data_IF_890553511833
#
_entry.id   IF_890553511833
#
_cell.length_a   1.000
_cell.length_b   1.000
_cell.length_c   1.000
_cell.angle_alpha   90.00
_cell.angle_beta   90.00
_cell.angle_gamma   90.00
#
_symmetry.space_group_name_H-M   'P 1'
#
loop_
_entity.id
_entity.type
_entity.pdbx_description
1 polymer ?
#
# COMPACT_ATOMS: atom_id res chain seq x y z
N UNK A 1 6.35 3.99 1.90
CA UNK A 1 4.81 3.89 1.78
C UNK A 1 4.47 2.51 2.24
N UNK A 2 5.08 1.42 1.83
CA UNK A 2 4.63 0.28 2.28
C UNK A 2 4.39 -0.01 3.59
N UNK A 3 5.35 0.67 4.21
CA UNK A 3 5.90 0.55 6.25
C UNK A 3 4.36 1.24 6.27
N UNK A 4 3.57 2.03 5.98
CA UNK A 4 2.50 2.71 6.64
C UNK A 4 1.44 2.20 6.13
N UNK A 5 1.23 1.47 4.99
CA UNK A 5 -0.04 0.19 4.53
C UNK A 5 0.10 -0.62 5.93
N UNK A 6 1.41 -1.41 5.78
CA UNK A 6 1.49 -2.45 6.22
C UNK A 6 1.05 -2.04 7.95
N UNK A 7 1.10 -1.32 8.46
CA UNK A 7 0.54 -0.49 9.91
C UNK A 7 -0.81 0.01 9.70
N UNK A 8 -1.03 0.18 8.60
CA UNK A 8 -2.75 0.36 9.32
C UNK A 8 -3.32 -0.94 8.75
N UNK A 9 -3.20 -1.81 7.75
CA UNK A 9 -3.71 -3.03 7.94
C UNK A 9 -3.72 -3.97 9.26
N UNK A 10 -2.34 -3.60 9.97
CA UNK A 10 -2.74 -4.63 10.99
C UNK A 10 -3.80 -3.87 11.86
N UNK A 11 -3.84 -2.44 12.01
CA UNK A 11 -5.22 -1.86 12.89
C UNK A 11 -6.27 -2.57 12.15
N UNK A 12 -6.59 -2.89 11.42
CA UNK A 12 -8.03 -3.22 10.69
C UNK A 12 -8.11 -4.41 10.48
N UNK A 13 -6.92 -5.31 11.22
CA UNK A 13 -6.81 -7.13 11.48
C UNK A 13 -6.86 -7.59 10.09
N UNK A 14 -6.09 -6.77 8.91
CA UNK A 14 -6.01 -7.39 7.75
C UNK A 14 -4.54 -8.16 7.67
N UNK A 15 -4.25 -8.99 6.30
CA UNK A 15 -3.30 -9.41 6.30
C UNK A 15 -2.09 -8.56 5.88
N UNK A 16 -0.86 -8.73 6.00
CA UNK A 16 0.29 -7.43 5.44
C UNK A 16 0.54 -7.49 3.71
N UNK A 17 0.14 -8.92 3.31
CA UNK A 17 0.05 -8.96 1.77
C UNK A 17 -0.75 -7.45 0.89
N UNK A 18 0.46 -6.76 0.44
CA UNK A 18 -0.52 -5.72 -0.14
C UNK A 18 -1.29 -6.14 -0.98
N UNK A 19 -1.36 -6.67 -2.19
CA UNK A 19 -2.11 -6.94 -2.94
C UNK A 19 -3.53 -7.72 -3.07
N UNK A 20 -3.37 -7.92 -1.33
CA UNK A 20 -4.74 -7.82 -1.47
C UNK A 20 -5.71 -6.82 -0.68
N UNK A 21 -6.95 -6.79 -0.88
CA UNK A 21 -7.69 -5.66 -0.20
C UNK A 21 -8.24 -5.85 0.95
N UNK A 22 -8.81 -4.33 1.41
CA UNK A 22 -9.21 -4.72 3.14
C UNK A 22 -10.96 -4.43 3.00
N UNK A 23 -11.19 -5.81 3.14
CA UNK A 23 -12.82 -6.04 3.01
C UNK A 23 -13.62 -6.11 4.18
N UNK A 24 -12.55 -5.87 5.48
CA UNK A 24 -13.84 -6.37 6.47
C UNK A 24 -13.51 -5.51 7.54
N UNK A 25 -14.07 -4.97 8.24
CA UNK A 25 -14.17 -3.77 9.41
C UNK A 25 -14.10 -4.86 10.88
N UNK A 26 -13.33 -4.07 11.77
CA UNK A 26 -13.13 -5.13 12.90
C UNK A 26 -14.04 -4.80 13.67
N UNK A 27 -14.60 -5.45 14.86
CA UNK A 27 -15.62 -5.70 15.79
C UNK A 27 -15.02 -4.37 16.31
N UNK A 28 -16.00 -3.22 16.94
CA UNK A 28 -15.94 -2.51 18.17
C UNK A 28 -14.94 -1.29 17.15
N UNK A 29 -14.83 -1.31 16.08
CA UNK A 29 -14.39 -0.37 15.16
C UNK A 29 -15.72 0.60 14.98
N UNK A 30 -15.79 2.17 14.77
CA UNK A 30 -16.50 2.73 13.52
C UNK A 30 -16.11 3.04 12.61
N UNK A 31 -17.74 3.18 11.81
CA UNK A 31 -17.68 2.69 10.39
C UNK A 31 -16.47 3.89 9.77
N UNK A 32 -17.20 4.93 10.15
CA UNK A 32 -16.29 6.21 9.58
C UNK A 32 -14.65 6.12 10.02
N UNK A 33 -14.01 5.57 11.02
CA UNK A 33 -12.79 5.05 11.33
C UNK A 33 -12.48 4.42 10.48
N UNK A 34 -13.00 3.05 9.96
CA UNK A 34 -12.19 2.43 9.35
C UNK A 34 -12.57 2.61 7.90
N UNK A 35 -13.16 3.49 7.04
CA UNK A 35 -13.45 4.10 5.86
C UNK A 35 -12.19 4.57 5.71
N UNK A 36 -11.98 5.23 6.54
CA UNK A 36 -10.50 6.47 6.72
C UNK A 36 -9.11 5.95 6.34
N UNK A 37 -9.21 4.29 7.89
CA UNK A 37 -8.14 3.82 7.16
C UNK A 37 -7.91 3.34 6.35
N UNK A 38 -9.45 2.81 5.62
CA UNK A 38 -8.62 1.79 4.19
C UNK A 38 -8.14 3.11 3.65
N UNK A 39 -9.14 3.88 2.98
CA UNK A 39 -8.91 4.92 2.03
C UNK A 39 -7.01 5.57 2.53
N UNK A 40 -6.60 5.83 3.40
CA UNK A 40 -5.15 5.47 3.60
C UNK A 40 -4.67 4.86 3.16
N UNK A 41 -4.41 3.34 4.18
CA UNK A 41 -4.12 2.83 3.22
C UNK A 41 -3.92 2.28 1.70
N UNK A 42 -5.01 2.80 1.21
CA UNK A 42 -5.13 2.38 -0.43
C UNK A 42 -3.71 3.61 -0.96
N UNK A 43 -4.04 4.62 -0.50
CA UNK A 43 -3.23 5.61 -1.45
C UNK A 43 -2.06 5.37 -0.98
N UNK A 44 -1.63 4.83 0.73
CA UNK A 44 -0.37 4.24 0.94
C UNK A 44 -0.20 3.36 -0.16
N UNK A 45 -0.68 2.27 -0.51
CA UNK A 45 -0.17 0.95 -1.15
C UNK A 45 0.22 1.73 -2.53
N UNK A 46 -0.93 2.61 -3.20
CA UNK A 46 -0.51 3.38 -4.38
C UNK A 46 0.96 3.61 -4.70
N UNK A 47 0.96 5.06 -3.86
CA UNK A 47 2.11 5.51 -4.05
C UNK A 47 3.03 4.67 -3.45
N UNK A 48 3.39 3.35 -3.32
CA UNK A 48 4.35 2.87 -3.23
C UNK A 48 4.63 1.83 -4.56
N UNK A 49 3.49 1.70 -5.06
CA UNK A 49 3.20 0.97 -6.58
C UNK A 49 3.87 1.88 -7.53
N UNK A 50 3.58 3.14 -7.87
CA UNK A 50 4.19 4.36 -8.11
C UNK A 50 5.81 4.49 -8.24
N UNK A 51 6.29 4.16 -6.93
CA UNK A 51 7.56 4.72 -6.34
C UNK A 51 8.28 3.26 -7.18
N UNK A 52 7.93 1.73 -6.83
CA UNK A 52 8.56 1.01 -7.73
C UNK A 52 8.55 0.56 -9.31
N UNK A 53 7.37 1.31 -9.67
CA UNK A 53 7.20 1.42 -11.25
C UNK A 53 8.35 2.24 -11.78
N UNK A 54 8.44 3.70 -10.90
CA UNK A 54 9.36 4.68 -11.23
C UNK A 54 10.74 3.90 -11.35
N UNK A 55 10.94 3.45 -10.04
CA UNK A 55 12.40 2.81 -9.72
C UNK A 55 12.57 1.54 -10.93
N UNK A 56 11.71 1.12 -11.75
CA UNK A 56 11.89 -0.16 -12.68
C UNK A 56 12.48 0.55 -13.88
N UNK A 57 11.74 1.06 -14.45
CA UNK A 57 11.50 2.17 -15.28
C UNK A 57 13.26 3.06 -15.50
N UNK A 58 13.55 3.32 -14.47
CA UNK A 58 14.72 3.89 -14.44
C UNK A 58 16.05 2.95 -14.00
N UNK A 59 15.67 1.48 -13.38
CA UNK A 59 16.87 0.14 -13.75
C UNK A 59 17.10 0.13 -15.26
N UNK A 60 15.82 -0.12 -16.33
CA UNK A 60 15.73 -0.50 -17.83
C UNK A 60 16.23 0.61 -18.39
N UNK A 61 16.40 1.88 -18.21
CA UNK A 61 17.01 2.89 -18.59
C UNK A 61 18.62 2.83 -18.20
N UNK A 62 19.06 2.67 -17.40
CA UNK A 62 20.47 2.55 -16.81
C UNK A 62 21.35 1.12 -17.79
N UNK A 63 20.15 0.58 -17.61
CA UNK A 63 20.76 -0.63 -18.32
C UNK A 63 21.08 -0.35 -19.94
N UNK A 64 20.57 -0.08 -19.88
CA UNK A 64 20.73 -0.13 -22.28
C UNK A 64 21.66 1.53 -22.44
N UNK A 65 22.06 2.11 -21.28
CA UNK A 65 23.06 3.36 -21.54
C UNK A 65 24.73 2.78 -21.00
N UNK A 66 24.48 1.47 -20.51
CA UNK A 66 25.72 0.74 -20.18
C UNK A 66 26.38 -0.24 -21.05
N UNK A 67 25.41 -0.35 -21.90
CA UNK A 67 25.91 -1.41 -23.19
C UNK A 67 26.44 -0.27 -24.29
#
# INVERSE_FOLDING_TARGET
MMRKARKIRSRVNASNNLFESVWEKPKGMHWKTFERLKREEMQANQASTFAMAEKLRLLNKNEWLAG
#
